data_IF_792436465646
#
_entry.id   IF_792436465646
#
_cell.length_a   1.000
_cell.length_b   1.000
_cell.length_c   1.000
_cell.angle_alpha   90.00
_cell.angle_beta   90.00
_cell.angle_gamma   90.00
#
_symmetry.space_group_name_H-M   'P 1'
#
loop_
_entity.id
_entity.type
_entity.pdbx_description
1 polymer ?
#
# COMPACT_ATOMS: atom_id res chain seq x y z
N UNK A 1 -8.10 -19.12 7.76
CA UNK A 1 -6.53 -19.19 8.06
C UNK A 1 -6.36 -17.98 7.44
N UNK A 2 -5.27 -17.20 8.11
CA UNK A 2 -4.49 -16.25 7.55
C UNK A 2 -3.68 -16.46 6.78
N UNK A 3 -3.34 -15.63 5.88
CA UNK A 3 -2.39 -15.67 4.56
C UNK A 3 -1.66 -14.46 4.55
N UNK A 4 -0.58 -14.37 4.28
CA UNK A 4 0.36 -12.81 3.91
C UNK A 4 1.23 -13.47 2.66
N UNK A 5 0.96 -12.09 1.82
CA UNK A 5 2.01 -12.41 0.47
C UNK A 5 2.55 -11.24 0.38
N UNK A 6 4.24 -11.65 0.07
CA UNK A 6 5.55 -10.50 -0.14
C UNK A 6 6.27 -10.80 -1.57
N UNK A 7 5.97 -9.93 -1.98
CA UNK A 7 6.61 -9.98 -3.85
C UNK A 7 7.69 -8.35 -3.71
N UNK A 8 8.91 -9.33 -3.91
CA UNK A 8 9.53 -7.95 -4.54
C UNK A 8 9.66 -7.67 -6.31
N UNK A 9 9.39 -6.34 -6.89
CA UNK A 9 8.90 -5.97 -8.14
C UNK A 9 10.81 -5.53 -8.19
N UNK A 10 10.48 -6.46 -9.86
CA UNK A 10 11.79 -5.69 -10.56
C UNK A 10 11.75 -4.47 -11.91
N UNK A 11 12.75 -3.65 -10.84
CA UNK A 11 12.92 -2.14 -11.68
C UNK A 11 13.40 -2.60 -12.68
N UNK A 12 13.58 -2.00 -14.06
CA UNK A 12 14.13 -2.29 -15.33
C UNK A 12 14.88 -0.55 -15.67
N UNK A 13 14.85 -0.26 -14.37
CA UNK A 13 15.72 1.22 -14.52
C UNK A 13 16.42 1.50 -13.42
N UNK A 14 17.59 2.29 -12.95
CA UNK A 14 18.25 2.27 -11.99
C UNK A 14 17.68 2.84 -11.00
N UNK A 15 17.75 2.61 -9.75
CA UNK A 15 17.00 3.38 -8.69
C UNK A 15 17.95 4.64 -8.28
N UNK A 16 17.52 5.94 -8.36
CA UNK A 16 18.04 7.46 -8.10
C UNK A 16 18.95 6.85 -6.58
N UNK A 17 19.52 7.38 -5.95
CA UNK A 17 20.65 7.20 -4.61
C UNK A 17 19.48 7.62 -3.42
N UNK A 18 18.68 8.54 -3.16
CA UNK A 18 18.39 8.86 -2.52
C UNK A 18 16.76 8.45 -2.24
N UNK A 19 16.59 7.03 -3.24
CA UNK A 19 15.33 6.30 -2.75
C UNK A 19 15.42 4.72 -2.09
N UNK A 20 16.73 4.28 -2.29
CA UNK A 20 17.55 3.39 -1.74
C UNK A 20 17.81 3.73 -0.03
N UNK A 21 17.86 4.98 0.38
CA UNK A 21 17.90 4.77 2.14
C UNK A 21 16.21 4.49 2.95
N UNK A 22 15.60 4.55 1.64
CA UNK A 22 13.93 4.52 2.49
C UNK A 22 13.50 2.71 2.34
N UNK A 23 14.13 2.09 1.45
CA UNK A 23 13.73 0.85 1.29
C UNK A 23 14.56 -0.04 1.60
N UNK A 24 14.26 -1.01 2.15
CA UNK A 24 15.25 -2.02 3.26
C UNK A 24 15.12 -3.40 1.70
N UNK A 25 15.31 -2.94 0.61
CA UNK A 25 15.27 -3.55 -0.59
C UNK A 25 16.96 -3.28 -1.07
N UNK A 26 16.91 -3.85 -1.01
CA UNK A 26 18.65 -4.10 -1.60
C UNK A 26 18.33 -4.11 -3.31
N UNK A 27 19.15 -3.69 -3.67
CA UNK A 27 19.80 -3.59 -5.48
C UNK A 27 19.56 -4.87 -5.89
N UNK A 28 20.06 -5.93 -5.51
CA UNK A 28 20.76 -7.50 -6.12
C UNK A 28 19.12 -8.20 -5.44
N UNK A 29 18.04 -7.92 -4.30
CA UNK A 29 16.92 -8.12 -4.27
C UNK A 29 16.14 -7.76 -5.17
N UNK A 30 16.21 -6.50 -5.89
CA UNK A 30 15.65 -5.92 -6.94
C UNK A 30 15.80 -6.57 -8.29
N UNK A 31 17.19 -6.82 -8.61
CA UNK A 31 17.41 -7.60 -10.08
C UNK A 31 16.86 -9.04 -9.69
N UNK A 32 17.01 -9.47 -8.91
CA UNK A 32 16.01 -11.00 -8.80
C UNK A 32 14.35 -10.80 -8.54
N UNK A 33 13.93 -9.59 -8.43
CA UNK A 33 12.41 -9.89 -8.30
C UNK A 33 11.88 -10.14 -9.28
N UNK A 34 10.51 -10.27 -9.61
CA UNK A 34 9.01 -10.34 -10.59
C UNK A 34 9.13 -9.33 -11.50
N UNK A 35 8.48 -9.38 -12.79
CA UNK A 35 7.99 -8.17 -13.51
C UNK A 35 6.40 -7.78 -12.83
N UNK A 36 6.49 -6.43 -12.92
CA UNK A 36 5.47 -5.96 -11.91
C UNK A 36 4.17 -6.53 -12.98
N UNK A 37 4.21 -6.68 -13.81
CA UNK A 37 2.30 -7.53 -14.40
C UNK A 37 2.48 -8.83 -14.07
N UNK A 38 3.41 -9.91 -13.64
CA UNK A 38 3.25 -10.76 -13.23
C UNK A 38 2.42 -10.96 -11.20
N UNK A 39 3.46 -9.50 -11.09
CA UNK A 39 3.06 -9.48 -9.41
C UNK A 39 1.15 -9.11 -9.55
N UNK A 40 0.98 -8.19 -10.35
CA UNK A 40 -0.03 -7.46 -10.33
C UNK A 40 -1.44 -8.48 -10.92
N UNK A 41 -1.15 -9.38 -11.58
CA UNK A 41 -1.74 -10.83 -12.15
C UNK A 41 -1.99 -11.20 -10.41
N UNK A 42 -1.20 -11.40 -9.99
CA UNK A 42 -1.19 -12.71 -8.76
C UNK A 42 -1.89 -11.40 -7.62
N UNK A 43 -2.11 -10.50 -7.36
CA UNK A 43 -2.57 -9.24 -6.71
C UNK A 43 -3.68 -9.59 -7.03
N UNK A 44 -4.22 -9.36 -8.42
CA UNK A 44 -5.79 -8.75 -8.71
C UNK A 44 -6.69 -10.19 -8.78
N UNK A 45 -5.78 -11.69 -8.79
CA UNK A 45 -6.68 -12.68 -8.34
C UNK A 45 -6.63 -12.95 -6.47
N UNK A 46 -5.62 -12.44 -6.02
CA UNK A 46 -5.81 -12.67 -4.62
C UNK A 46 -6.76 -11.55 -4.16
N UNK A 47 -7.27 -10.41 -4.69
CA UNK A 47 -7.68 -9.91 -4.20
C UNK A 47 -9.56 -9.32 -4.94
N UNK A 48 -9.80 -10.46 -5.93
CA UNK A 48 -10.88 -10.70 -6.82
C UNK A 48 -12.26 -10.51 -5.75
N UNK A 49 -13.18 -9.60 -6.07
CA UNK A 49 -14.66 -9.63 -5.25
C UNK A 49 -14.49 -9.49 -3.78
N UNK A 50 -13.19 -8.94 -3.27
CA UNK A 50 -13.04 -8.49 -2.03
C UNK A 50 -12.91 -6.76 -2.08
N UNK A 51 -13.03 -6.35 -0.87
CA UNK A 51 -12.68 -5.02 -0.53
C UNK A 51 -11.80 -4.40 0.20
N UNK A 52 -10.44 -3.61 -0.33
CA UNK A 52 -9.24 -3.75 0.26
C UNK A 52 -9.25 -2.95 1.25
N UNK A 53 -8.61 -3.44 2.52
CA UNK A 53 -8.31 -2.63 4.03
C UNK A 53 -7.20 -2.13 3.64
N UNK A 54 -6.97 -0.64 3.68
CA UNK A 54 -5.76 -0.13 3.50
C UNK A 54 -5.52 0.92 5.05
N UNK A 55 -4.37 2.06 4.95
CA UNK A 55 -3.87 2.37 6.07
C UNK A 55 -4.34 3.66 5.23
N UNK A 56 -3.66 4.34 3.88
CA UNK A 56 -4.03 5.02 3.40
C UNK A 56 -4.53 4.90 1.77
N UNK A 57 -6.20 5.10 1.29
CA UNK A 57 -6.45 4.69 -0.07
C UNK A 57 -5.74 5.54 -0.88
N UNK A 58 -5.34 7.12 -0.76
CA UNK A 58 -4.87 7.75 -1.88
C UNK A 58 -3.16 7.14 -2.55
N UNK A 59 -2.45 6.80 -1.57
CA UNK A 59 -1.46 5.70 -2.45
C UNK A 59 -1.86 4.79 -3.57
N UNK A 60 -2.28 3.60 -2.71
CA UNK A 60 -2.91 2.27 -3.05
C UNK A 60 -3.54 2.58 -4.28
N UNK A 61 -4.36 3.55 -4.34
CA UNK A 61 -5.36 3.74 -5.47
C UNK A 61 -4.64 4.21 -6.69
N UNK A 62 -3.83 5.74 -6.69
CA UNK A 62 -2.85 5.92 -7.41
C UNK A 62 -2.05 4.90 -7.80
N UNK A 63 -1.25 4.16 -7.35
CA UNK A 63 -0.38 3.46 -7.92
C UNK A 63 -1.25 2.12 -8.54
N UNK A 64 -2.50 1.67 -8.54
CA UNK A 64 -3.00 0.64 -8.76
C UNK A 64 -3.75 1.10 -10.05
N UNK A 65 -4.60 2.22 -10.23
CA UNK A 65 -4.71 2.58 -11.44
C UNK A 65 -3.51 2.66 -12.45
N UNK A 66 -2.29 3.47 -12.30
CA UNK A 66 -1.63 4.00 -13.02
C UNK A 66 -0.69 2.37 -13.58
N UNK A 67 -0.87 1.31 -12.43
CA UNK A 67 -0.31 0.12 -12.94
C UNK A 67 -1.42 -1.16 -13.66
N UNK A 68 -2.40 -0.95 -13.34
CA UNK A 68 -3.81 -1.20 -13.91
C UNK A 68 -4.02 -0.63 -15.59
N UNK A 69 -4.17 0.37 -15.91
CA UNK A 69 -4.35 1.64 -16.90
C UNK A 69 -2.81 1.42 -18.05
N UNK A 70 -1.28 1.13 -17.51
CA UNK A 70 -0.31 0.39 -18.12
C UNK A 70 -0.54 -0.72 -18.66
N UNK A 71 -1.02 -1.94 -18.30
CA UNK A 71 -0.83 -3.15 -18.62
C UNK A 71 -2.29 -3.63 -19.11
N UNK A 72 -3.35 -2.83 -18.70
CA UNK A 72 -4.46 -3.66 -19.03
C UNK A 72 -5.17 -2.54 -20.06
N UNK A 73 -4.59 -1.24 -20.27
CA UNK A 73 -5.22 -0.14 -20.72
C UNK A 73 -6.19 0.40 -20.35
N UNK A 74 -6.96 0.19 -19.42
CA UNK A 74 -8.03 0.79 -18.39
C UNK A 74 -7.72 0.61 -16.58
N UNK A 75 -8.02 1.70 -16.37
CA UNK A 75 -8.21 1.94 -14.63
C UNK A 75 -9.08 0.61 -14.37
N UNK A 76 -8.96 -0.17 -13.69
CA UNK A 76 -9.84 -0.80 -12.65
C UNK A 76 -10.21 -0.44 -11.62
N UNK A 77 -11.71 -0.61 -11.27
CA UNK A 77 -12.48 -0.13 -9.71
C UNK A 77 -11.87 -1.27 -8.80
N UNK A 78 -11.32 -0.48 -7.58
CA UNK A 78 -10.86 -1.04 -6.64
C UNK A 78 -11.82 -0.76 -5.35
N UNK A 79 -12.63 -1.56 -4.69
CA UNK A 79 -13.15 -1.07 -3.65
C UNK A 79 -12.25 -1.16 -2.46
N UNK A 80 -12.34 -0.34 -1.39
CA UNK A 80 -11.11 0.38 -0.65
C UNK A 80 -11.55 0.99 0.46
N UNK A 81 -11.11 0.53 1.42
CA UNK A 81 -11.80 0.99 3.25
C UNK A 81 -10.14 1.42 3.62
N UNK A 82 -10.44 2.76 3.92
CA UNK A 82 -9.50 3.67 4.11
C UNK A 82 -9.30 3.71 5.94
N UNK A 83 -8.47 3.26 6.81
CA UNK A 83 -8.51 3.30 8.63
C UNK A 83 -7.75 4.56 8.65
N UNK A 84 -6.98 5.13 8.00
CA UNK A 84 -6.81 6.55 8.12
C UNK A 84 -8.11 7.64 7.99
N UNK A 85 -8.40 7.17 7.49
CA UNK A 85 -9.68 8.70 7.35
C UNK A 85 -11.05 8.01 8.31
N UNK A 86 -11.24 6.66 8.35
CA UNK A 86 -11.92 6.17 9.98
C UNK A 86 -11.19 6.75 10.90
N UNK A 87 -10.53 6.93 11.71
CA UNK A 87 -9.29 7.25 12.48
C UNK A 87 -9.59 8.77 12.62
N UNK A 88 -9.61 9.31 11.34
CA UNK A 88 -9.73 11.07 11.05
C UNK A 88 -10.98 11.74 11.71
N UNK A 89 -12.05 10.47 11.37
CA UNK A 89 -13.50 10.81 11.44
C UNK A 89 -13.59 10.97 13.21
N UNK A 90 -13.37 9.39 13.71
CA UNK A 90 -13.23 9.27 15.23
C UNK A 90 -12.38 10.59 15.65
N UNK A 91 -11.25 11.12 15.61
CA UNK A 91 -10.70 12.19 16.44
C UNK A 91 -11.74 13.37 16.03
N UNK A 92 -12.36 13.71 15.28
CA UNK A 92 -13.45 14.72 14.44
C UNK A 92 -14.53 15.02 15.25
N UNK A 93 -14.79 13.93 15.41
CA UNK A 93 -16.40 14.09 16.04
C UNK A 93 -15.74 13.97 17.73
N UNK A 94 -14.71 14.01 18.13
CA UNK A 94 -14.46 14.31 19.65
C UNK A 94 -13.95 15.56 20.17
N UNK A 95 -13.98 16.08 18.55
CA UNK A 95 -13.69 17.60 19.10
C UNK A 95 -11.82 17.86 19.92
N UNK A 96 -11.19 16.68 19.06
CA UNK A 96 -10.00 16.63 19.70
C UNK A 96 -8.68 17.39 18.02
N UNK A 97 -8.10 18.01 18.17
CA UNK A 97 -7.18 18.70 17.79
C UNK A 97 -6.15 17.57 17.41
N UNK A 98 -6.04 17.42 15.57
CA UNK A 98 -5.63 16.21 15.14
C UNK A 98 -4.23 16.61 14.95
N UNK A 99 -2.83 16.14 15.65
CA UNK A 99 -1.53 16.29 15.16
C UNK A 99 -1.33 15.56 14.03
N UNK A 100 -0.07 16.10 13.29
CA UNK A 100 -0.21 15.68 12.14
C UNK A 100 1.06 13.97 12.03
N UNK A 101 1.47 13.83 13.13
CA UNK A 101 1.43 12.46 12.92
C UNK A 101 1.03 11.42 14.11
N UNK A 102 -0.27 11.93 14.33
CA UNK A 102 -1.60 11.07 15.49
C UNK A 102 -2.21 9.73 14.47
N UNK A 103 -1.99 10.05 13.00
CA UNK A 103 -2.52 9.88 11.66
C UNK A 103 -1.60 8.30 11.17
N UNK A 104 -0.73 8.47 11.36
CA UNK A 104 0.74 7.75 11.39
C UNK A 104 0.04 6.09 11.74
N UNK A 105 0.64 4.98 10.83
CA UNK A 105 -0.01 3.36 11.09
C UNK A 105 0.89 3.15 12.32
N UNK A 106 2.21 3.53 12.64
CA UNK A 106 3.12 2.71 13.79
C UNK A 106 2.69 3.63 15.22
N UNK A 107 2.04 4.96 15.06
CA UNK A 107 0.50 5.70 16.01
C UNK A 107 0.04 4.98 16.48
N UNK A 108 -0.64 4.58 15.42
CA UNK A 108 -2.03 4.00 15.39
C UNK A 108 -2.12 2.72 16.03
N UNK A 109 -0.95 1.85 15.61
CA UNK A 109 -0.97 0.17 16.38
C UNK A 109 -0.12 0.45 17.74
N UNK A 110 -0.11 1.40 17.77
CA UNK A 110 0.92 1.59 19.31
C UNK A 110 -0.39 1.76 19.98
N UNK A 111 -1.54 3.18 19.96
CA UNK A 111 -2.61 3.38 20.77
C UNK A 111 -3.54 2.44 20.63
N UNK A 112 -3.41 1.52 19.97
CA UNK A 112 -4.96 0.51 19.86
C UNK A 112 -4.05 -0.65 20.23
N UNK A 113 -2.60 -0.92 20.72
CA UNK A 113 -2.09 -2.13 21.19
C UNK A 113 -2.05 -3.15 19.93
N UNK A 114 -2.14 -3.28 18.88
CA UNK A 114 -1.75 -3.97 17.75
C UNK A 114 -0.56 -4.14 17.35
N UNK A 115 0.08 -5.43 17.54
CA UNK A 115 1.02 -6.06 17.14
C UNK A 115 1.29 -5.36 15.98
N UNK A 116 3.02 -5.34 15.61
CA UNK A 116 3.58 -4.81 13.80
C UNK A 116 3.82 -6.06 13.39
#
# INVERSE_FOLDING_TARGET
MASSNYEVIRLKRDLPAQGVVIHQITDDRMKTGVPLHDALDRLLEAVKGKVLLVHYAKIERDFLEAATKRFYGKSLPFLMVDTMQIERRRLERTHQSIQSNQLRLAYLCQQYQLSK
#
